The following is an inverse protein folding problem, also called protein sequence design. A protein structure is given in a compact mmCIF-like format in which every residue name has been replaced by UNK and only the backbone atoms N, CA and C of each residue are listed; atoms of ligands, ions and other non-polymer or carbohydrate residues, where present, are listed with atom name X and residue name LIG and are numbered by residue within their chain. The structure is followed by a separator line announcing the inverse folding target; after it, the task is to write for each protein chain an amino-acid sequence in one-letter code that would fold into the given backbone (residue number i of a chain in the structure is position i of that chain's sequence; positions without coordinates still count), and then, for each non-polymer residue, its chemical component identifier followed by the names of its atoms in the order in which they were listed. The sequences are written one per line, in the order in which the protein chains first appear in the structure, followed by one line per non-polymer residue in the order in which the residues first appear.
data_IF_491128785620
#
_entry.id   IF_491128785620
#
_cell.length_a   1.000
_cell.length_b   1.000
_cell.length_c   1.000
_cell.angle_alpha   90.00
_cell.angle_beta   90.00
_cell.angle_gamma   90.00
#
_symmetry.space_group_name_H-M   'P 1'
#
loop_
_entity.id
_entity.type
_entity.pdbx_description
1 polymer ?
#
# COMPACT_ATOMS: atom_id res chain seq x y z
N UNK A 1 3.15 -13.35 6.21
CA UNK A 1 2.70 -11.51 5.98
C UNK A 1 1.32 -11.55 5.58
N UNK A 2 0.92 -10.42 6.03
CA UNK A 2 -0.03 -10.24 5.71
C UNK A 2 -1.07 -8.87 4.40
N UNK A 3 -1.64 -9.80 3.13
CA UNK A 3 -1.92 -8.84 2.53
C UNK A 3 -3.55 -7.72 2.44
N UNK A 4 -3.00 -7.14 2.15
CA UNK A 4 -4.41 -5.66 2.60
C UNK A 4 -4.25 -5.12 1.13
N UNK A 5 -5.64 -5.82 0.73
CA UNK A 5 -7.04 -5.35 -0.57
C UNK A 5 -6.68 -6.51 -1.59
N UNK A 6 -6.28 -6.58 -2.93
CA UNK A 6 -6.50 -7.54 -3.88
C UNK A 6 -7.70 -6.93 -4.94
N UNK A 7 -7.67 -7.78 -6.15
CA UNK A 7 -8.79 -6.95 -7.33
C UNK A 7 -10.05 -6.77 -7.25
N UNK A 8 -10.87 -7.72 -6.15
CA UNK A 8 -12.34 -7.29 -5.41
C UNK A 8 -12.20 -6.01 -4.84
N UNK A 9 -11.35 -5.63 -4.04
CA UNK A 9 -11.19 -4.15 -2.77
C UNK A 9 -11.99 -3.25 -3.96
N UNK A 10 -12.91 -2.47 -3.18
CA UNK A 10 -12.78 -1.05 -3.76
C UNK A 10 -11.82 0.16 -3.75
N UNK A 11 -11.21 0.56 -4.97
CA UNK A 11 -10.47 1.87 -4.78
C UNK A 11 -10.73 2.94 -3.82
N UNK A 12 -12.06 3.33 -3.61
CA UNK A 12 -12.89 4.06 -2.99
C UNK A 12 -12.58 4.15 -1.60
N UNK A 13 -12.26 2.16 -1.21
CA UNK A 13 -12.03 2.36 0.17
C UNK A 13 -10.93 2.81 0.51
N UNK A 14 -9.78 2.77 -0.22
CA UNK A 14 -8.34 2.49 0.14
C UNK A 14 -8.05 4.66 -0.08
N UNK A 15 -8.53 5.16 -1.23
CA UNK A 15 -8.94 6.59 -1.09
C UNK A 15 -8.94 7.38 -0.32
N UNK A 16 -10.38 6.86 0.83
CA UNK A 16 -11.02 7.18 1.74
C UNK A 16 -9.83 7.45 2.96
N UNK A 17 -9.58 6.06 3.12
CA UNK A 17 -8.83 5.41 4.94
C UNK A 17 -7.71 6.44 4.42
N UNK A 18 -6.85 7.13 3.39
CA UNK A 18 -5.40 7.87 3.54
C UNK A 18 -6.07 8.76 3.14
N UNK A 19 -6.86 9.78 2.88
CA UNK A 19 -7.38 10.88 2.33
C UNK A 19 -6.81 12.13 2.71
N UNK A 20 -6.31 12.30 4.48
CA UNK A 20 -6.26 12.67 5.33
C UNK A 20 -5.21 12.21 6.21
N UNK A 21 -3.87 12.91 6.15
CA UNK A 21 -2.85 12.73 7.15
C UNK A 21 -3.06 11.71 8.78
N UNK A 22 -3.77 12.49 9.08
CA UNK A 22 -4.92 11.94 10.91
C UNK A 22 -5.31 10.67 10.48
N UNK A 23 -6.25 10.68 9.50
CA UNK A 23 -6.72 9.19 8.77
C UNK A 23 -5.44 8.05 8.49
N UNK A 24 -4.77 8.42 7.37
CA UNK A 24 -3.62 7.60 6.98
C UNK A 24 -2.84 7.49 8.32
N UNK A 25 -2.23 8.06 9.37
CA UNK A 25 -1.40 7.37 10.68
C UNK A 25 -2.59 6.48 11.01
N UNK A 26 -3.87 6.69 11.34
CA UNK A 26 -4.40 5.62 12.14
C UNK A 26 -4.61 4.45 11.15
N UNK A 27 -4.62 4.46 9.79
CA UNK A 27 -4.74 3.43 8.99
C UNK A 27 -2.88 2.49 9.32
N UNK A 28 -1.84 3.13 9.19
CA UNK A 28 -0.89 2.95 9.45
C UNK A 28 -0.66 2.13 10.65
N UNK A 29 -1.14 2.53 12.23
CA UNK A 29 -0.80 2.25 13.32
C UNK A 29 -2.00 1.07 13.61
N UNK A 30 -3.00 1.13 12.97
CA UNK A 30 -3.74 -0.30 13.00
C UNK A 30 -3.46 -1.20 12.24
N UNK A 31 -2.86 -1.41 11.12
CA UNK A 31 -2.25 -2.10 10.06
C UNK A 31 -0.99 -2.97 11.06
N UNK A 32 -0.17 -1.67 11.28
CA UNK A 32 1.30 -2.23 12.72
C UNK A 32 0.82 -3.23 13.73
N UNK A 33 -0.33 -2.52 14.38
CA UNK A 33 -0.98 -3.20 15.14
C UNK A 33 -1.97 -4.71 15.53
N UNK A 34 -2.47 -4.86 14.28
CA UNK A 34 -2.71 -5.91 13.91
C UNK A 34 -1.86 -6.97 13.46
N UNK A 35 -1.04 -6.63 12.71
CA UNK A 35 0.22 -7.52 12.12
C UNK A 35 0.75 -8.00 13.09
N UNK A 36 1.37 -7.23 14.39
CA UNK A 36 2.15 -7.83 15.57
C UNK A 36 1.11 -8.73 16.32
N UNK A 37 0.21 -8.31 16.99
CA UNK A 37 -0.87 -8.72 17.81
C UNK A 37 -0.81 -10.45 16.96
N UNK A 38 -1.12 -10.83 15.59
CA UNK A 38 -1.71 -12.13 15.54
C UNK A 38 -0.38 -12.49 14.87
N UNK A 39 1.20 -12.24 14.94
CA UNK A 39 2.34 -13.01 14.55
C UNK A 39 2.76 -12.94 13.47
N UNK A 40 2.11 -11.41 12.39
CA UNK A 40 2.22 -11.77 11.03
C UNK A 40 4.18 -11.31 10.75
N UNK A 41 4.74 -11.70 10.09
CA UNK A 41 6.19 -11.09 9.56
C UNK A 41 6.42 -9.90 8.36
N UNK A 42 5.27 -9.52 7.91
CA UNK A 42 5.05 -8.34 7.00
C UNK A 42 4.03 -7.96 6.71
N UNK A 43 3.45 -7.00 5.90
CA UNK A 43 2.85 -6.76 5.17
C UNK A 43 3.35 -6.52 3.52
N UNK A 44 1.86 -6.92 3.40
CA UNK A 44 1.84 -6.86 1.65
C UNK A 44 0.49 -5.22 0.91
N UNK A 45 0.90 -4.58 0.29
CA UNK A 45 -0.02 -3.57 0.30
C UNK A 45 -0.54 -3.87 -1.52
N UNK A 46 -1.78 -4.32 -1.86
CA UNK A 46 -2.36 -4.74 -2.81
C UNK A 46 -3.69 -4.22 -3.70
N UNK A 47 -3.04 -2.81 -3.50
CA UNK A 47 -4.26 -1.92 -4.37
C UNK A 47 -4.03 -1.70 -5.84
N UNK A 48 -5.22 -2.41 -6.34
CA UNK A 48 -5.42 -1.77 -7.85
C UNK A 48 -7.08 -0.88 -7.98
N UNK A 49 -6.62 0.01 -8.15
CA UNK A 49 -5.52 1.11 -7.90
C UNK A 49 -5.63 2.33 -7.59
N UNK A 50 -4.52 3.18 -6.99
CA UNK A 50 -4.51 4.58 -6.59
C UNK A 50 -5.18 5.52 -7.98
N UNK A 51 -5.83 6.37 -7.65
CA UNK A 51 -5.97 7.48 -8.67
C UNK A 51 -7.16 6.67 -9.68
N UNK A 52 -7.78 5.67 -9.81
CA UNK A 52 -8.25 5.12 -10.36
C UNK A 52 -9.52 4.38 -9.66
N UNK A 53 -10.72 3.91 -10.85
CA UNK A 53 -11.68 3.29 -10.35
C UNK A 53 -12.67 3.40 -8.95
N UNK A 54 -12.60 4.86 -9.11
CA UNK A 54 -13.23 6.11 -8.13
C UNK A 54 -12.31 6.53 -6.78
N UNK A 55 -11.60 6.02 -6.85
CA UNK A 55 -9.68 6.61 -6.52
C UNK A 55 -9.62 8.46 -6.82
N UNK A 56 -8.40 8.94 -6.71
CA UNK A 56 -8.46 10.52 -6.48
C UNK A 56 -6.91 10.41 -6.95
N UNK A 57 -6.82 11.64 -7.90
CA UNK A 57 -5.00 11.75 -8.30
C UNK A 57 -4.13 11.74 -6.96
N UNK A 58 -4.75 12.38 -6.21
CA UNK A 58 -3.70 12.81 -4.94
C UNK A 58 -3.21 10.83 -4.37
N UNK A 59 -3.82 10.42 -4.64
CA UNK A 59 -3.79 8.82 -4.25
C UNK A 59 -2.16 8.45 -4.60
N UNK A 60 -1.85 8.80 -5.61
CA UNK A 60 -0.67 8.30 -6.09
C UNK A 60 0.93 9.09 -4.95
N UNK A 61 0.30 10.48 -4.49
CA UNK A 61 1.39 10.67 -3.51
C UNK A 61 0.89 10.08 -2.33
N UNK A 62 0.18 10.06 -1.28
CA UNK A 62 -0.91 9.21 -0.33
C UNK A 62 -0.07 7.67 -0.50
N UNK A 63 -0.26 7.44 -0.63
CA UNK A 63 0.37 5.47 -1.28
C UNK A 63 1.93 5.23 -0.65
N UNK A 64 2.64 6.79 -1.43
CA UNK A 64 4.09 6.56 -1.13
C UNK A 64 4.09 7.28 0.34
N UNK A 65 3.43 8.17 0.79
CA UNK A 65 3.18 8.46 2.53
C UNK A 65 2.76 6.83 3.08
N UNK A 66 2.11 6.43 2.42
CA UNK A 66 1.37 5.32 3.19
C UNK A 66 2.53 4.11 3.43
N UNK A 67 3.38 4.15 2.49
CA UNK A 67 4.62 3.12 2.29
C UNK A 67 5.53 3.13 3.14
N UNK A 68 5.79 4.60 3.07
CA UNK A 68 7.28 5.30 4.25
C UNK A 68 6.59 5.20 5.69
N UNK A 69 5.46 5.47 6.12
CA UNK A 69 5.14 5.56 7.46
C UNK A 69 4.85 3.98 7.82
N UNK A 70 4.57 3.07 7.42
CA UNK A 70 4.45 1.53 6.95
C UNK A 70 5.85 0.93 7.58
N UNK A 71 6.71 1.51 6.59
CA UNK A 71 8.14 0.93 6.64
C UNK A 71 9.18 1.31 7.58
N UNK A 72 8.51 2.37 8.24
CA UNK A 72 9.09 3.56 9.55
C UNK A 72 8.50 1.81 10.71
N UNK A 73 7.63 1.80 10.85
CA UNK A 73 7.17 1.23 12.04
C UNK A 73 7.25 0.17 11.68
N UNK A 74 7.10 -0.90 11.02
CA UNK A 74 7.48 -2.22 10.75
C UNK A 74 9.06 -2.90 10.58
N UNK A 75 9.97 -1.64 10.16
CA UNK A 75 11.40 -2.07 10.81
C UNK A 75 11.70 -1.67 12.29
N UNK A 76 11.06 -1.42 12.90
CA UNK A 76 11.01 -1.36 14.69
C UNK A 76 10.71 -2.70 14.75
N UNK A 77 9.83 -3.23 14.74
CA UNK A 77 9.78 -4.92 14.72
C UNK A 77 9.92 -5.93 13.77
N UNK A 78 11.19 -5.40 13.54
CA UNK A 78 11.96 -6.21 12.16
C UNK A 78 10.49 -7.63 11.44
N UNK A 79 9.91 -6.95 10.84
CA UNK A 79 8.76 -6.85 10.25
C UNK A 79 8.87 -6.27 8.71
N UNK A 80 8.78 -6.84 7.28
CA UNK A 80 9.04 -6.94 5.84
C UNK A 80 7.69 -5.93 5.45
N UNK A 81 7.80 -5.30 4.27
CA UNK A 81 6.93 -4.26 4.06
C UNK A 81 6.81 -5.01 1.89
N UNK A 82 5.88 -5.52 1.69
CA UNK A 82 6.33 -5.50 -0.07
C UNK A 82 4.68 -4.95 -0.63
N UNK A 83 4.79 -4.58 -1.60
CA UNK A 83 3.72 -4.39 -2.23
C UNK A 83 3.29 -4.99 -4.13
N UNK A 84 2.06 -5.19 -3.85
CA UNK A 84 1.62 -6.27 -5.24
C UNK A 84 0.97 -5.39 -6.31
N UNK A 85 1.62 -5.23 -7.26
CA UNK A 85 1.60 -4.12 -8.48
C UNK A 85 1.19 -4.54 -9.61
N UNK A 86 0.19 -4.24 -10.27
CA UNK A 86 -0.55 -4.77 -12.17
C UNK A 86 0.46 -4.24 -12.88
N UNK A 87 0.56 -5.20 -13.74
CA UNK A 87 2.06 -4.62 -14.90
C UNK A 87 1.23 -4.00 -16.31
N UNK A 88 0.44 -3.25 -16.56
CA UNK A 88 -0.44 -2.63 -17.76
C UNK A 88 0.22 -0.71 -17.73
N UNK A 89 0.87 -1.24 -18.54
CA UNK A 89 2.19 0.45 -18.20
C UNK A 89 1.03 1.63 -18.11
N UNK A 90 -0.19 1.74 -18.81
CA UNK A 90 -1.27 2.92 -18.25
C UNK A 90 -1.62 3.06 -16.58
N UNK A 91 -1.68 1.69 -16.09
CA UNK A 91 -2.26 1.72 -14.80
C UNK A 91 -1.25 2.12 -14.01
N UNK A 92 -0.08 1.63 -14.18
CA UNK A 92 1.22 2.03 -13.54
C UNK A 92 1.24 3.49 -13.59
N UNK A 93 1.84 4.36 -14.68
CA UNK A 93 1.76 5.56 -14.68
C UNK A 93 0.65 6.55 -14.05
N UNK A 94 -0.24 5.85 -14.19
CA UNK A 94 -1.44 6.63 -13.45
C UNK A 94 -1.39 6.69 -12.08
N UNK A 95 -1.01 5.27 -11.42
CA UNK A 95 -1.26 5.13 -9.87
C UNK A 95 0.14 5.37 -9.28
N UNK A 96 1.22 4.84 -9.39
CA UNK A 96 2.43 4.79 -9.13
C UNK A 96 3.57 5.45 -9.42
N UNK A 97 4.20 6.09 -8.35
CA UNK A 97 5.55 6.45 -8.67
C UNK A 97 6.39 5.45 -8.19
N UNK A 98 6.53 5.14 -8.99
CA UNK A 98 7.83 3.56 -9.29
C UNK A 98 9.05 3.93 -8.41
N UNK A 99 10.01 5.05 -8.49
CA UNK A 99 11.55 4.71 -7.75
C UNK A 99 11.16 5.09 -6.36
N UNK A 100 9.90 5.85 -5.75
CA UNK A 100 9.70 5.62 -4.00
C UNK A 100 9.05 4.68 -4.01
N UNK A 101 8.44 4.18 -4.50
CA UNK A 101 7.57 2.61 -4.23
C UNK A 101 8.72 1.83 -3.68
N UNK A 102 10.26 1.70 -4.52
CA UNK A 102 11.40 0.94 -4.42
C UNK A 102 12.11 1.40 -3.48
N UNK A 103 11.78 2.89 -3.18
CA UNK A 103 12.66 2.97 -1.51
C UNK A 103 12.36 2.59 -0.76
N UNK A 104 11.03 2.75 -0.43
CA UNK A 104 10.46 2.12 0.74
C UNK A 104 9.63 0.91 1.19
N UNK A 105 9.53 -0.32 0.11
CA UNK A 105 9.08 -1.78 -0.01
C UNK A 105 10.36 -2.07 -0.03
N UNK A 106 10.33 -3.67 0.82
CA UNK A 106 11.87 -4.86 0.54
C UNK A 106 11.59 -5.47 -0.61
N UNK A 107 10.31 -5.58 -1.14
CA UNK A 107 9.69 -6.65 -2.34
C UNK A 107 8.53 -5.89 -2.94
N UNK A 108 8.68 -5.84 -4.31
CA UNK A 108 7.59 -5.66 -5.22
C UNK A 108 7.15 -7.41 -5.74
N UNK A 109 5.94 -7.61 -5.96
CA UNK A 109 5.37 -8.57 -6.64
C UNK A 109 4.54 -7.79 -7.32
N UNK A 110 4.66 -8.57 -8.53
CA UNK A 110 3.85 -8.52 -10.39
C UNK A 110 2.87 -9.60 -10.41
N UNK A 111 1.48 -8.24 -10.47
CA UNK A 111 0.42 -9.46 -11.03
C UNK A 111 0.84 -9.73 -12.56
N UNK A 112 1.51 -10.93 -12.75
CA UNK A 112 1.19 -10.91 -14.57
C UNK A 112 0.34 -12.02 -15.04
N UNK A 113 -0.71 -12.24 -14.20
CA UNK A 113 -1.70 -13.24 -14.97
C UNK A 113 -3.41 -12.73 -14.40
N UNK A 114 -3.96 -13.16 -14.92
CA UNK A 114 -5.91 -12.63 -14.86
C UNK A 114 -6.36 -13.82 -13.81
#
# INVERSE_FOLDING_TARGET
MLAIGGVNQKSTHFSQAISEPTKLYTVVDNIVSFVTKHGFDGVDIAWFYPGQFGGRACDKGNLVVLLQELQLRLRACAMGLSMTVGVDPKDIDISYDVPKIDEYVDFVNFLTGD
#
